data_IF_816583489535
#
_entry.id   IF_816583489535
#
_cell.length_a   1.000
_cell.length_b   1.000
_cell.length_c   1.000
_cell.angle_alpha   90.00
_cell.angle_beta   90.00
_cell.angle_gamma   90.00
#
_symmetry.space_group_name_H-M   'P 1'
#
loop_
_entity.id
_entity.type
_entity.pdbx_description
1 polymer ?
#
# COMPACT_ATOMS: atom_id res chain seq x y z
N UNK A 1 -7.77 -1.43 5.11
CA UNK A 1 -6.55 -1.82 6.15
C UNK A 1 -5.55 -0.41 5.55
N UNK A 2 -4.78 0.11 6.41
CA UNK A 2 -3.22 0.92 5.77
C UNK A 2 -2.40 -0.09 6.05
N UNK A 3 -1.41 -0.79 5.11
CA UNK A 3 -0.40 -1.82 4.57
C UNK A 3 1.01 -0.65 4.62
N UNK A 4 1.68 -1.09 4.79
CA UNK A 4 2.74 -1.15 4.40
C UNK A 4 4.06 -2.50 4.21
N UNK A 5 4.05 -3.71 3.31
CA UNK A 5 3.99 -4.58 3.23
C UNK A 5 5.50 -4.85 3.33
N UNK A 6 6.46 -3.28 3.05
CA UNK A 6 8.03 -3.54 2.89
C UNK A 6 8.41 -3.93 1.97
N UNK A 7 9.75 -5.38 2.16
CA UNK A 7 10.06 -6.42 1.09
C UNK A 7 9.58 -7.12 0.28
N UNK A 8 8.16 -7.32 1.18
CA UNK A 8 7.21 -8.41 1.01
C UNK A 8 6.30 -7.74 -0.93
N UNK A 9 6.30 -6.55 -0.50
CA UNK A 9 5.49 -5.55 -1.86
C UNK A 9 5.91 -6.43 -2.96
N UNK A 10 7.63 -6.73 -2.96
CA UNK A 10 7.98 -7.43 -4.24
C UNK A 10 8.11 -8.71 -4.46
N UNK A 11 7.44 -9.73 -3.53
CA UNK A 11 7.26 -11.26 -3.34
C UNK A 11 6.45 -11.96 -2.70
N UNK A 12 5.79 -11.33 -1.76
CA UNK A 12 4.71 -12.18 -1.28
C UNK A 12 3.11 -12.14 -2.07
N UNK A 13 3.25 -12.96 -3.04
CA UNK A 13 1.84 -13.62 -3.58
C UNK A 13 0.43 -13.89 -2.80
N UNK A 14 1.05 -14.60 -1.35
CA UNK A 14 0.36 -15.06 0.02
C UNK A 14 -0.16 -14.12 0.53
N UNK A 15 0.32 -12.95 0.86
CA UNK A 15 -0.26 -12.08 1.37
C UNK A 15 -1.41 -10.80 0.53
N UNK A 16 -0.95 -11.06 -0.60
CA UNK A 16 -1.67 -10.38 -1.77
C UNK A 16 -3.04 -11.39 -1.91
N UNK A 17 -3.06 -12.58 -1.88
CA UNK A 17 -4.57 -13.40 -2.00
C UNK A 17 -4.82 -13.55 -0.69
N UNK A 18 -3.96 -12.92 0.71
CA UNK A 18 -5.16 -12.91 1.76
C UNK A 18 -5.79 -11.53 1.94
N UNK A 19 -5.17 -11.09 1.38
CA UNK A 19 -5.92 -9.29 1.27
C UNK A 19 -7.22 -9.12 0.38
N UNK A 20 -7.13 -10.25 -0.84
CA UNK A 20 -8.25 -10.11 -2.06
C UNK A 20 -9.08 -11.42 -1.31
N UNK A 21 -8.92 -11.96 -0.54
CA UNK A 21 -10.14 -13.35 0.08
C UNK A 21 -10.60 -12.52 0.99
N UNK A 22 -10.50 -11.91 2.13
CA UNK A 22 -11.03 -10.91 3.14
C UNK A 22 -11.73 -9.92 2.29
N UNK A 23 -11.40 -9.54 1.29
CA UNK A 23 -12.30 -8.00 0.66
C UNK A 23 -12.84 -6.63 1.40
N UNK A 24 -11.20 -6.63 2.30
CA UNK A 24 -11.18 -5.38 2.68
C UNK A 24 -10.36 -4.15 2.09
N UNK A 25 -11.10 -2.94 1.20
CA UNK A 25 -10.24 -2.33 0.72
C UNK A 25 -8.52 -1.84 1.61
N UNK A 26 -7.39 -1.83 0.75
CA UNK A 26 -6.89 -1.40 1.46
C UNK A 26 -5.70 -0.18 0.63
N UNK A 27 -4.48 0.73 1.48
CA UNK A 27 -4.22 1.87 0.81
C UNK A 27 -2.58 0.93 1.34
N UNK A 28 -1.48 0.99 0.34
CA UNK A 28 -0.62 0.67 0.23
C UNK A 28 0.47 1.88 0.61
N UNK A 29 1.36 1.64 1.78
CA UNK A 29 2.25 3.18 1.83
C UNK A 29 4.14 1.92 2.16
N UNK A 30 4.74 3.17 1.43
CA UNK A 30 6.28 3.20 1.76
C UNK A 30 6.93 4.35 1.99
N UNK A 31 7.81 3.85 2.98
CA UNK A 31 8.29 5.16 3.85
C UNK A 31 9.71 5.68 2.53
N UNK A 32 10.29 4.85 1.91
CA UNK A 32 11.01 5.58 0.49
C UNK A 32 10.35 5.21 -0.52
N UNK A 33 10.98 6.39 -1.48
CA UNK A 33 10.29 6.40 -3.06
C UNK A 33 10.74 4.94 -3.72
N UNK A 34 10.16 4.04 -3.77
CA UNK A 34 10.51 2.54 -4.20
C UNK A 34 10.89 2.75 -5.98
N UNK A 35 10.70 4.00 -6.54
CA UNK A 35 10.92 3.94 -7.84
C UNK A 35 12.39 4.54 -8.16
N UNK A 36 12.65 5.63 -6.82
CA UNK A 36 13.81 6.06 -6.90
C UNK A 36 15.06 4.80 -6.36
N UNK A 37 14.97 3.61 -6.34
CA UNK A 37 15.51 2.32 -5.95
C UNK A 37 16.03 1.31 -6.99
N UNK A 38 16.65 -0.12 -6.70
CA UNK A 38 16.61 -1.19 -7.83
C UNK A 38 15.25 -1.68 -8.42
N UNK A 39 15.92 -2.19 -9.32
CA UNK A 39 14.44 -2.08 -10.31
C UNK A 39 13.78 -3.34 -9.79
N UNK A 40 13.95 -4.30 -9.42
CA UNK A 40 13.22 -5.39 -8.31
C UNK A 40 12.19 -4.57 -7.57
N UNK A 41 12.69 -3.29 -7.02
CA UNK A 41 11.42 -2.33 -5.98
C UNK A 41 10.31 -1.78 -6.76
N UNK A 42 10.94 -1.96 -7.92
CA UNK A 42 9.52 -1.29 -8.49
C UNK A 42 8.29 -1.87 -9.45
N UNK A 43 8.53 -3.07 -9.15
CA UNK A 43 6.71 -4.16 -9.06
C UNK A 43 6.73 -4.29 -7.55
N UNK A 44 5.46 -4.12 -7.46
CA UNK A 44 4.47 -4.40 -6.32
C UNK A 44 3.50 -5.74 -6.73
N UNK A 45 3.01 -6.83 -5.62
CA UNK A 45 1.86 -7.48 -5.91
C UNK A 45 0.67 -6.87 -5.63
N UNK A 46 0.81 -5.69 -4.75
CA UNK A 46 -0.01 -5.04 -3.83
C UNK A 46 -0.66 -3.93 -4.81
N UNK A 47 0.00 -3.06 -5.59
CA UNK A 47 -0.69 -1.92 -5.98
C UNK A 47 -1.34 -1.89 -7.12
N UNK A 48 -1.79 -3.21 -7.50
CA UNK A 48 -2.65 -3.27 -8.65
C UNK A 48 -4.50 -3.04 -7.90
N UNK A 49 -4.59 -4.35 -6.64
CA UNK A 49 -5.62 -3.91 -5.65
C UNK A 49 -5.49 -3.31 -4.94
N UNK A 50 -4.58 -2.48 -4.64
CA UNK A 50 -4.66 -1.33 -4.02
C UNK A 50 -5.52 -0.32 -4.01
N UNK A 51 -6.53 0.31 -3.51
CA UNK A 51 -7.42 1.65 -3.44
C UNK A 51 -5.96 2.92 -3.96
N UNK A 52 -5.12 2.78 -3.34
CA UNK A 52 -3.94 4.12 -3.96
C UNK A 52 -2.81 3.28 -3.19
N UNK A 53 -1.62 3.95 -3.51
CA UNK A 53 -0.27 3.92 -2.98
C UNK A 53 0.21 5.13 -2.75
N UNK A 54 1.04 4.94 -1.64
CA UNK A 54 1.73 6.13 -1.34
C UNK A 54 2.74 5.99 -0.66
N UNK A 55 3.90 6.82 -1.87
CA UNK A 55 5.97 6.16 -1.68
C UNK A 55 6.30 7.64 -1.34
N UNK A 56 7.61 7.30 -0.55
CA UNK A 56 8.45 8.41 -0.60
C UNK A 56 8.67 9.32 0.34
N UNK A 57 7.05 9.40 1.22
CA UNK A 57 6.66 10.58 2.00
C UNK A 57 7.17 10.13 3.30
N UNK A 58 8.09 9.11 3.60
CA UNK A 58 8.33 8.98 4.83
C UNK A 58 7.29 8.95 6.24
N UNK A 59 7.37 8.85 7.33
CA UNK A 59 6.07 8.78 8.29
C UNK A 59 4.71 9.35 7.21
N UNK A 60 4.76 10.32 7.09
CA UNK A 60 3.93 11.67 6.72
C UNK A 60 2.68 10.75 5.68
N UNK A 61 3.64 9.40 4.96
CA UNK A 61 2.36 8.51 3.93
C UNK A 61 1.47 8.04 4.80
N UNK A 62 1.70 7.75 6.25
CA UNK A 62 0.32 7.15 6.88
C UNK A 62 -0.67 8.20 7.56
N UNK A 63 -0.32 9.14 7.68
CA UNK A 63 -0.95 10.27 7.94
C UNK A 63 -2.08 10.49 6.59
N UNK A 64 -1.49 10.55 5.55
CA UNK A 64 -2.33 11.09 4.02
C UNK A 64 -3.31 9.77 4.13
N UNK A 65 -2.66 8.07 4.04
CA UNK A 65 -3.33 7.20 3.81
C UNK A 65 -4.70 6.92 5.27
N UNK A 66 -4.27 7.47 6.12
CA UNK A 66 -5.34 7.93 7.19
C UNK A 66 -6.24 8.36 7.13
N UNK A 67 -5.91 9.78 6.66
CA UNK A 67 -6.81 11.10 6.14
C UNK A 67 -7.73 10.72 4.91
N UNK A 68 -7.33 10.06 4.29
CA UNK A 68 -7.89 9.31 2.93
C UNK A 68 -8.82 8.55 3.25
N UNK A 69 -8.50 7.28 4.64
CA UNK A 69 -9.62 6.18 4.87
C UNK A 69 -10.83 6.84 5.60
N UNK A 70 -10.55 7.97 6.73
CA UNK A 70 -11.20 8.43 7.00
C UNK A 70 -12.14 9.40 6.22
N UNK A 71 -12.00 9.92 5.40
CA UNK A 71 -12.70 10.80 4.35
C UNK A 71 -13.99 9.64 3.60
N UNK A 72 -13.09 8.55 3.21
CA UNK A 72 -14.26 7.61 3.04
C UNK A 72 -14.75 6.90 3.35
N UNK A 73 -14.62 6.44 4.57
CA UNK A 73 -15.91 5.41 5.45
C UNK A 73 -16.69 7.15 5.80
N UNK A 74 -16.71 7.94 5.80
CA UNK A 74 -17.17 9.29 6.01
C UNK A 74 -18.81 9.47 4.70
N UNK A 75 -18.03 8.88 3.65
CA UNK A 75 -18.94 9.56 2.41
C UNK A 75 -19.21 8.18 1.88
N UNK A 76 -19.47 6.83 2.64
CA UNK A 76 -20.01 5.54 2.91
C UNK A 76 -21.11 5.65 3.68
#
# INVERSE_FOLDING_TARGET
IIINPAAYTHTSVALRDALAGVDIPFVEVHLSNVHAREAFRHHSYFSDQAVGVICGLGAYGYMAALEFCLSRLASE
#
